data_IF_947255590898
#
_entry.id   IF_947255590898
#
_cell.length_a   1.000
_cell.length_b   1.000
_cell.length_c   1.000
_cell.angle_alpha   90.00
_cell.angle_beta   90.00
_cell.angle_gamma   90.00
#
_symmetry.space_group_name_H-M   'P 1'
#
loop_
_entity.id
_entity.type
_entity.pdbx_description
1 polymer ?
#
# COMPACT_ATOMS: atom_id res chain seq x y z
N UNK A 1 -24.64 -4.01 -13.07
CA UNK A 1 -23.71 -4.78 -13.75
C UNK A 1 -22.41 -5.32 -13.32
N UNK A 2 -21.46 -6.25 -13.27
CA UNK A 2 -20.20 -6.56 -13.24
C UNK A 2 -19.81 -5.72 -14.41
N UNK A 3 -18.38 -4.95 -14.58
CA UNK A 3 -18.19 -3.99 -15.48
C UNK A 3 -16.86 -5.16 -15.89
N UNK A 4 -16.71 -5.66 -17.03
CA UNK A 4 -15.56 -6.25 -17.55
C UNK A 4 -14.71 -5.62 -18.42
N UNK A 5 -14.12 -5.41 -17.99
CA UNK A 5 -12.21 -4.66 -18.41
C UNK A 5 -11.09 -5.68 -18.53
N UNK A 6 -10.58 -5.59 -19.53
CA UNK A 6 -9.06 -5.71 -19.72
C UNK A 6 -7.72 -5.18 -19.14
N UNK A 7 -7.15 -5.38 -17.84
CA UNK A 7 -6.26 -4.61 -17.17
C UNK A 7 -4.84 -5.58 -17.12
N UNK A 8 -4.15 -5.28 -17.41
CA UNK A 8 -2.55 -5.37 -16.49
C UNK A 8 -2.76 -5.70 -15.08
N UNK A 9 -1.93 -6.34 -14.29
CA UNK A 9 -2.12 -6.25 -12.67
C UNK A 9 -1.58 -4.77 -11.91
N UNK A 10 -0.78 -4.12 -12.70
CA UNK A 10 -0.62 -2.36 -12.52
C UNK A 10 -2.05 -1.76 -12.83
N UNK A 11 -2.34 -1.77 -14.17
CA UNK A 11 -4.14 -0.93 -14.42
C UNK A 11 -4.92 -1.52 -13.30
N UNK A 12 -4.61 -2.70 -12.88
CA UNK A 12 -6.05 -3.40 -12.03
C UNK A 12 -5.67 -2.38 -10.56
N UNK A 13 -4.31 -2.27 -9.92
CA UNK A 13 -3.99 -1.83 -8.83
C UNK A 13 -4.65 -0.31 -8.79
N UNK A 14 -4.21 0.68 -9.85
CA UNK A 14 -4.20 2.08 -10.12
C UNK A 14 -5.95 2.26 -10.32
N UNK A 15 -6.72 1.50 -10.94
CA UNK A 15 -7.99 1.36 -10.57
C UNK A 15 -8.65 1.36 -9.65
N UNK A 16 -8.12 0.23 -8.83
CA UNK A 16 -8.74 0.18 -7.36
C UNK A 16 -8.45 1.54 -6.19
N UNK A 17 -7.33 1.84 -6.59
CA UNK A 17 -6.74 3.16 -6.37
C UNK A 17 -7.71 4.26 -6.41
N UNK A 18 -7.94 4.45 -7.81
CA UNK A 18 -9.03 5.34 -8.23
C UNK A 18 -10.53 4.99 -7.58
N UNK A 19 -10.35 3.80 -7.51
CA UNK A 19 -12.47 3.52 -6.96
C UNK A 19 -12.17 3.82 -5.47
N UNK A 20 -11.05 3.82 -4.53
CA UNK A 20 -11.19 3.93 -2.97
C UNK A 20 -11.15 5.54 -3.03
N UNK A 21 -10.06 5.80 -3.92
CA UNK A 21 -9.39 7.44 -3.61
C UNK A 21 -9.00 8.13 -2.57
N UNK A 22 -7.95 7.31 -2.32
CA UNK A 22 -6.86 7.94 -0.92
C UNK A 22 -6.75 9.10 -0.76
N UNK A 23 -6.51 9.62 0.37
CA UNK A 23 -5.85 11.04 0.59
C UNK A 23 -4.80 11.49 0.07
N UNK A 24 -3.70 10.47 0.26
CA UNK A 24 -2.39 10.52 -0.13
C UNK A 24 -1.46 9.80 -0.75
N UNK A 25 -0.75 9.41 -1.62
CA UNK A 25 -0.02 8.43 -2.13
C UNK A 25 1.68 9.40 -2.90
N UNK A 26 2.61 9.22 -1.57
CA UNK A 26 3.60 9.66 -1.50
C UNK A 26 4.68 8.12 -2.53
N UNK A 27 5.40 8.79 -4.09
CA UNK A 27 5.38 7.29 -5.01
C UNK A 27 7.27 7.94 -5.23
N UNK A 28 7.87 6.84 -5.33
CA UNK A 28 9.12 6.98 -6.45
C UNK A 28 9.33 5.47 -7.09
N UNK A 29 9.26 5.92 -8.59
CA UNK A 29 9.17 5.22 -9.52
C UNK A 29 9.80 4.23 -9.33
N UNK A 30 9.79 2.55 -9.93
CA UNK A 30 10.78 1.37 -9.70
C UNK A 30 9.98 0.71 -10.96
N UNK A 31 10.69 0.20 -11.63
CA UNK A 31 9.99 -1.16 -12.72
C UNK A 31 10.41 -2.07 -11.31
N UNK A 32 9.16 -3.21 -11.54
CA UNK A 32 8.07 -2.90 -12.24
C UNK A 32 7.05 -2.45 -12.22
N UNK A 33 6.68 -1.65 -10.87
CA UNK A 33 5.70 -0.63 -10.44
C UNK A 33 5.49 0.23 -10.92
N UNK A 34 6.19 1.05 -11.52
CA UNK A 34 6.46 2.13 -12.21
C UNK A 34 4.77 2.89 -13.25
N UNK A 35 3.94 1.87 -13.52
CA UNK A 35 2.98 2.47 -14.26
C UNK A 35 1.42 2.61 -13.17
N UNK A 36 1.86 1.76 -12.20
CA UNK A 36 0.70 2.16 -11.08
C UNK A 36 0.68 3.93 -10.44
N UNK A 37 1.99 4.51 -10.13
CA UNK A 37 2.04 5.68 -9.77
C UNK A 37 1.66 6.65 -11.33
N UNK A 38 2.25 6.03 -12.32
CA UNK A 38 1.70 6.73 -13.56
C UNK A 38 0.32 6.93 -13.68
N UNK A 39 -0.69 5.69 -13.84
CA UNK A 39 -2.07 5.59 -13.90
C UNK A 39 -2.51 6.42 -12.78
N UNK A 40 -2.10 6.71 -11.78
CA UNK A 40 -2.82 7.59 -10.93
C UNK A 40 -2.49 8.71 -10.73
N UNK A 41 -1.35 9.09 -10.90
CA UNK A 41 -1.46 10.52 -11.70
C UNK A 41 -2.10 11.17 -12.81
N UNK A 42 -2.29 10.25 -13.63
CA UNK A 42 -3.36 10.53 -15.06
C UNK A 42 -4.54 10.36 -14.51
N UNK A 43 -5.41 9.63 -13.38
CA UNK A 43 -6.59 10.29 -12.86
C UNK A 43 -6.59 11.18 -11.99
N UNK A 44 -5.39 12.08 -11.13
CA UNK A 44 -5.70 13.06 -10.59
C UNK A 44 -5.52 14.55 -11.79
N UNK A 45 -4.87 14.07 -12.60
CA UNK A 45 -4.32 15.24 -13.85
C UNK A 45 -5.79 15.50 -14.31
N UNK A 46 -7.34 14.55 -15.02
CA UNK A 46 -8.02 14.39 -15.17
C UNK A 46 -9.14 14.58 -14.73
N UNK A 47 -9.02 15.32 -13.24
CA UNK A 47 -9.91 15.39 -12.30
C UNK A 47 -10.68 14.03 -11.87
N UNK A 48 -10.15 12.84 -12.05
CA UNK A 48 -11.47 12.03 -11.39
C UNK A 48 -10.95 11.29 -10.13
N UNK A 49 -9.69 11.43 -9.31
CA UNK A 49 -9.68 11.16 -7.92
C UNK A 49 -9.18 12.67 -7.28
N UNK A 50 -9.26 12.44 -5.76
CA UNK A 50 -8.65 14.21 -5.20
C UNK A 50 -7.53 13.71 -4.53
N UNK A 51 -6.40 12.66 -5.05
CA UNK A 51 -5.64 12.30 -4.28
C UNK A 51 -4.36 13.26 -4.28
N UNK A 52 -3.94 13.20 -3.26
CA UNK A 52 -2.64 14.46 -3.12
C UNK A 52 -1.30 13.47 -3.36
N UNK A 53 -0.78 13.02 -4.96
CA UNK A 53 0.41 12.64 -5.18
C UNK A 53 1.66 13.61 -5.35
N UNK A 54 2.61 12.89 -4.43
CA UNK A 54 4.14 13.23 -3.67
C UNK A 54 4.85 12.87 -4.16
N UNK A 55 5.35 13.47 -5.42
CA UNK A 55 7.01 12.71 -5.94
C UNK A 55 7.76 13.11 -4.87
N UNK A 56 9.03 12.26 -4.76
CA UNK A 56 9.84 12.01 -3.32
C UNK A 56 11.09 11.68 -4.23
N UNK A 57 12.14 11.93 -3.60
CA UNK A 57 13.26 11.65 -4.48
C UNK A 57 13.91 9.98 -4.64
N UNK A 58 13.01 9.34 -3.43
CA UNK A 58 13.34 8.21 -2.92
C UNK A 58 12.39 6.59 -2.50
N UNK A 59 12.83 5.79 -2.58
CA UNK A 59 11.43 4.76 -1.77
C UNK A 59 11.17 5.00 -0.15
N UNK A 60 12.51 5.81 0.46
CA UNK A 60 12.50 5.60 1.93
C UNK A 60 11.91 6.78 2.35
N UNK A 61 11.96 8.44 1.24
CA UNK A 61 11.50 9.54 1.87
C UNK A 61 9.84 8.88 1.12
N UNK A 62 9.76 8.36 0.22
CA UNK A 62 8.26 7.62 -0.03
C UNK A 62 7.54 6.99 1.26
N UNK A 63 8.22 5.95 1.86
CA UNK A 63 7.75 5.61 2.55
C UNK A 63 7.43 6.50 4.25
N UNK A 64 8.73 7.15 4.74
CA UNK A 64 8.73 8.16 5.48
C UNK A 64 7.47 9.18 5.64
N UNK A 65 6.85 9.53 4.40
CA UNK A 65 6.30 10.30 3.88
C UNK A 65 5.03 10.04 4.47
N UNK A 66 4.89 8.75 3.55
CA UNK A 66 3.37 7.59 3.74
C UNK A 66 3.34 7.42 5.21
N UNK A 67 4.30 7.23 6.07
CA UNK A 67 4.38 6.95 7.64
C UNK A 67 3.65 8.16 8.24
N UNK A 68 4.20 9.20 8.20
CA UNK A 68 3.84 10.71 8.82
C UNK A 68 2.38 11.07 8.13
N UNK A 69 2.07 10.63 6.77
CA UNK A 69 0.22 11.03 6.68
C UNK A 69 -0.38 9.94 7.02
N UNK A 70 -0.07 8.71 8.09
CA UNK A 70 -1.24 7.76 8.20
C UNK A 70 -0.87 8.00 9.71
N UNK A 71 0.16 8.58 10.28
CA UNK A 71 0.10 8.82 11.91
C UNK A 71 -0.85 10.50 12.01
N UNK A 72 -0.76 11.74 10.54
CA UNK A 72 -1.38 12.42 10.87
C UNK A 72 -3.02 12.29 10.50
N UNK A 73 -3.37 10.91 10.39
CA UNK A 73 -4.96 10.78 10.03
C UNK A 73 -5.03 10.69 8.66
N UNK A 74 -4.57 10.45 7.36
CA UNK A 74 -4.90 10.36 6.13
C UNK A 74 -4.74 9.02 5.54
N UNK A 75 -5.55 8.60 5.18
CA UNK A 75 -5.80 6.71 3.97
C UNK A 75 -4.90 7.62 3.23
N UNK A 76 -3.45 6.30 3.80
CA UNK A 76 -1.80 6.10 3.00
C UNK A 76 -1.78 5.46 2.32
N UNK A 77 -1.01 5.86 1.01
CA UNK A 77 -0.46 4.32 0.52
C UNK A 77 0.91 4.57 -0.15
N UNK A 78 1.53 3.68 -0.85
CA UNK A 78 2.36 4.02 -2.15
C UNK A 78 2.64 2.56 -2.71
N UNK A 79 3.64 2.42 -3.50
CA UNK A 79 3.73 1.38 -4.31
C UNK A 79 5.41 1.35 -4.54
N UNK A 80 6.19 0.30 -4.78
CA UNK A 80 7.66 0.24 -4.89
C UNK A 80 7.78 -1.63 -5.41
N UNK A 81 8.52 -2.01 -5.47
CA UNK A 81 9.19 -3.03 -6.17
C UNK A 81 11.17 -3.13 -5.06
N UNK A 82 11.76 -4.92 -5.20
CA UNK A 82 12.79 -4.91 -5.01
C UNK A 82 13.54 -4.47 -4.04
N UNK A 83 14.80 -3.60 -5.04
CA UNK A 83 15.75 -2.73 -4.40
C UNK A 83 14.86 -1.75 -3.17
N UNK A 84 13.68 -0.89 -4.22
CA UNK A 84 12.80 -0.02 -3.37
C UNK A 84 12.26 -0.31 -2.47
N UNK A 85 11.78 -1.88 -2.07
CA UNK A 85 11.30 -2.26 -0.93
C UNK A 85 12.47 -2.53 -0.01
N UNK A 86 13.88 -2.67 -0.41
CA UNK A 86 14.92 -3.23 0.70
C UNK A 86 15.67 -1.78 1.17
N UNK A 87 15.36 -0.97 0.18
CA UNK A 87 15.42 0.99 0.77
C UNK A 87 14.75 1.30 1.61
N UNK A 88 13.27 1.06 1.79
CA UNK A 88 12.82 1.68 3.07
C UNK A 88 12.51 -0.04 3.98
N UNK A 89 13.27 -0.38 4.19
CA UNK A 89 12.96 -1.97 5.20
C UNK A 89 12.94 -1.04 6.47
N UNK A 90 14.16 -0.27 6.79
CA UNK A 90 13.72 0.22 8.64
C UNK A 90 12.58 0.55 8.79
N UNK A 91 11.77 1.50 7.79
CA UNK A 91 10.41 2.12 7.84
C UNK A 91 9.37 1.40 7.87
N UNK A 92 9.74 -0.13 7.02
CA UNK A 92 8.54 -1.09 7.34
C UNK A 92 8.50 -1.30 9.09
N UNK A 93 9.14 -1.46 9.57
CA UNK A 93 9.13 -2.09 10.93
C UNK A 93 8.88 -0.39 12.19
N UNK A 94 8.98 0.48 11.51
CA UNK A 94 8.26 1.54 11.82
C UNK A 94 7.04 1.85 11.95
N UNK A 95 6.15 1.46 10.94
CA UNK A 95 5.01 1.55 10.18
C UNK A 95 4.01 0.72 10.96
N UNK A 96 4.76 -0.73 11.26
CA UNK A 96 3.79 -1.86 11.97
C UNK A 96 4.24 -1.49 13.27
N UNK A 97 5.10 -0.93 13.95
CA UNK A 97 5.34 -0.91 15.19
C UNK A 97 4.32 0.31 16.17
N UNK A 98 4.10 1.49 14.94
CA UNK A 98 2.93 2.57 15.38
C UNK A 98 1.59 2.35 15.20
N UNK A 99 1.43 1.27 14.67
CA UNK A 99 -0.03 0.46 14.44
C UNK A 99 -0.63 1.15 13.00
N UNK A 100 0.27 1.69 12.24
CA UNK A 100 -0.47 2.62 11.09
C UNK A 100 -0.58 1.75 10.05
N UNK A 101 -2.53 2.15 9.49
CA UNK A 101 -2.95 1.04 8.36
C UNK A 101 -2.14 1.68 6.68
N UNK A 102 -1.25 1.59 6.89
CA UNK A 102 -0.77 1.59 5.30
C UNK A 102 -1.23 0.80 4.54
N UNK A 103 -1.25 0.64 3.18
CA UNK A 103 -1.56 -0.12 2.28
C UNK A 103 -0.30 0.09 1.26
N UNK A 104 0.59 -0.82 1.20
CA UNK A 104 1.36 -0.88 0.00
C UNK A 104 1.35 -1.95 -1.35
N UNK A 105 1.17 -1.63 -2.63
CA UNK A 105 1.49 -2.18 -3.79
C UNK A 105 2.60 -2.74 -3.98
N UNK A 106 3.11 -4.04 -3.85
CA UNK A 106 4.51 -4.32 -4.16
C UNK A 106 4.59 -5.53 -5.67
N UNK A 107 5.23 -4.93 -6.33
CA UNK A 107 5.12 -5.57 -7.81
C UNK A 107 6.62 -6.34 -7.62
N UNK A 108 6.95 -7.69 -7.47
CA UNK A 108 7.74 -8.55 -6.71
C UNK A 108 8.87 -8.31 -7.64
N UNK A 109 10.24 -8.47 -7.47
CA UNK A 109 11.07 -8.34 -7.95
C UNK A 109 12.15 -8.87 -7.47
N UNK A 110 13.68 -9.86 -8.02
CA UNK A 110 14.47 -9.53 -7.01
C UNK A 110 15.23 -9.12 -6.80
N UNK A 111 16.08 -8.88 -6.10
CA UNK A 111 16.90 -7.96 -5.15
C UNK A 111 18.24 -8.17 -6.07
N UNK A 112 19.00 -6.95 -5.86
CA UNK A 112 20.14 -7.30 -6.79
C UNK A 112 21.46 -8.07 -6.15
N UNK A 113 21.51 -9.08 -7.08
CA UNK A 113 22.53 -10.11 -7.12
C UNK A 113 22.53 -11.09 -7.17
N UNK A 114 22.06 -11.72 -8.37
CA UNK A 114 22.06 -10.82 -9.97
C UNK A 114 20.21 -10.88 -9.57
N UNK A 115 20.13 -9.34 -10.24
CA UNK A 115 18.89 -9.03 -10.35
C UNK A 115 17.83 -9.61 -12.01
N UNK A 116 17.06 -10.43 -11.59
CA UNK A 116 15.67 -10.79 -11.85
C UNK A 116 14.45 -10.26 -12.04
N UNK A 117 13.93 -9.91 -13.38
CA UNK A 117 12.99 -9.23 -13.44
C UNK A 117 11.41 -10.15 -13.44
N UNK A 118 11.57 -11.37 -13.03
CA UNK A 118 10.32 -12.23 -13.36
C UNK A 118 10.68 -12.86 -12.15
N UNK A 119 9.06 -13.18 -11.84
CA UNK A 119 8.52 -14.15 -10.41
C UNK A 119 9.69 -14.63 -9.31
N UNK A 120 10.00 -13.25 -8.74
CA UNK A 120 11.16 -13.47 -7.80
C UNK A 120 10.68 -12.77 -6.54
N UNK A 121 9.75 -13.67 -5.27
CA UNK A 121 9.37 -12.66 -3.85
C UNK A 121 10.78 -12.72 -3.19
N UNK A 122 11.69 -12.73 -3.34
CA UNK A 122 13.18 -12.21 -2.58
C UNK A 122 12.96 -10.80 -1.68
N UNK A 123 12.37 -9.88 -2.10
CA UNK A 123 11.86 -8.42 -1.59
C UNK A 123 10.68 -8.66 -0.79
N UNK A 124 9.66 -9.08 -0.92
CA UNK A 124 8.53 -9.58 0.03
C UNK A 124 9.20 -10.52 1.31
N UNK A 125 9.47 -11.62 0.59
CA UNK A 125 10.26 -12.46 1.81
C UNK A 125 11.24 -12.30 2.48
N UNK A 126 12.01 -11.18 2.18
CA UNK A 126 13.23 -10.20 3.13
C UNK A 126 12.30 -9.72 3.87
N UNK A 127 11.37 -9.13 3.76
CA UNK A 127 9.98 -8.15 4.44
C UNK A 127 9.11 -9.20 5.49
N UNK A 128 9.27 -10.45 5.62
CA UNK A 128 8.67 -10.92 6.49
C UNK A 128 8.16 -10.74 7.64
N UNK A 129 9.29 -10.54 8.38
CA UNK A 129 9.56 -10.39 9.86
C UNK A 129 9.33 -8.82 10.46
N UNK A 130 8.81 -8.18 9.22
CA UNK A 130 8.61 -6.72 9.75
C UNK A 130 7.32 -6.36 10.65
N UNK A 131 6.63 -7.68 10.30
CA UNK A 131 5.07 -7.13 11.13
C UNK A 131 3.89 -6.58 10.33
N UNK A 132 4.33 -6.62 8.96
CA UNK A 132 3.10 -6.20 8.23
C UNK A 132 2.55 -7.72 7.70
N UNK A 133 1.09 -7.09 7.21
CA UNK A 133 0.39 -8.27 6.70
C UNK A 133 0.63 -8.17 4.96
N UNK A 134 0.96 -9.72 4.50
CA UNK A 134 1.31 -10.33 3.32
C UNK A 134 0.38 -10.71 3.00
N UNK A 135 -0.18 -10.27 1.35
CA UNK A 135 -1.46 -11.06 0.48
C UNK A 135 -0.75 -11.26 -0.85
N UNK A 136 -0.47 -12.14 -1.18
CA UNK A 136 -0.13 -13.11 -2.57
C UNK A 136 -1.38 -12.73 -3.19
N UNK A 137 -1.25 -12.38 -4.73
CA UNK A 137 -2.20 -12.54 -5.54
C UNK A 137 -1.66 -13.29 -6.88
N UNK A 138 -2.50 -14.43 -7.17
CA UNK A 138 -2.10 -15.21 -8.51
C UNK A 138 -2.77 -15.00 -9.98
N UNK A 139 -3.35 -13.43 -9.68
CA UNK A 139 -4.34 -13.42 -10.89
C UNK A 139 -4.42 -11.81 -11.07
N UNK A 140 -4.67 -10.95 -12.25
CA UNK A 140 -5.20 -9.70 -12.09
C UNK A 140 -6.49 -9.53 -11.10
N UNK A 141 -7.70 -10.26 -10.94
CA UNK A 141 -8.50 -9.92 -10.75
C UNK A 141 -8.03 -10.08 -8.88
N UNK A 142 -7.45 -11.36 -8.77
CA UNK A 142 -6.81 -11.42 -6.85
C UNK A 142 -6.39 -9.80 -6.56
N UNK A 143 -5.86 -9.80 -7.86
CA UNK A 143 -4.67 -8.20 -7.38
C UNK A 143 -5.53 -6.94 -6.74
N UNK A 144 -6.64 -7.06 -7.84
CA UNK A 144 -7.59 -6.07 -7.58
C UNK A 144 -8.99 -6.43 -6.24
N UNK A 145 -9.30 -7.36 -6.02
CA UNK A 145 -9.98 -7.80 -5.01
C UNK A 145 -9.11 -7.55 -4.19
N UNK A 146 -8.06 -8.21 -3.58
CA UNK A 146 -7.15 -7.84 -2.41
C UNK A 146 -6.80 -6.76 -2.04
N UNK A 147 -6.73 -5.61 -3.28
CA UNK A 147 -6.45 -4.55 -3.28
C UNK A 147 -7.67 -3.77 -2.62
N UNK A 148 -8.56 -3.91 -3.03
CA UNK A 148 -9.62 -3.63 -1.83
C UNK A 148 -9.91 -3.63 -0.75
N UNK A 149 -9.95 -5.40 -0.29
CA UNK A 149 -9.36 -5.73 0.57
C UNK A 149 -8.75 -5.09 1.85
N UNK A 150 -7.48 -4.43 0.75
CA UNK A 150 -6.74 -4.43 2.11
C UNK A 150 -6.47 -3.17 3.36
N UNK A 151 -7.98 -2.27 2.30
CA UNK A 151 -7.65 -1.22 3.19
C UNK A 151 -8.93 -1.66 4.43
N UNK A 152 -9.97 -2.41 4.25
CA UNK A 152 -10.86 -2.81 5.34
C UNK A 152 -9.99 -3.27 6.92
N UNK A 153 -8.80 -4.23 6.33
CA UNK A 153 -7.95 -5.15 6.85
C UNK A 153 -7.64 -4.46 7.57
N UNK A 154 -6.01 -3.36 7.05
CA UNK A 154 -5.28 -2.61 7.81
C UNK A 154 -6.05 -1.78 9.08
N UNK A 155 -7.36 -0.89 8.37
CA UNK A 155 -8.10 -0.22 9.04
C UNK A 155 -8.63 -0.55 10.07
N UNK A 156 -8.82 -1.86 10.33
CA UNK A 156 -9.65 -2.58 11.35
C UNK A 156 -9.53 -2.22 12.63
N UNK A 157 -10.13 -1.95 13.71
CA UNK A 157 -9.58 -1.30 15.24
C UNK A 157 -9.14 -2.80 15.61
N UNK A 158 -9.52 -3.49 15.72
CA UNK A 158 -8.43 -4.73 16.07
C UNK A 158 -7.53 -5.05 15.31
N UNK A 159 -6.88 -4.86 14.62
CA UNK A 159 -5.96 -4.78 13.56
C UNK A 159 -5.42 -4.02 13.64
N UNK A 160 -5.37 -2.83 13.02
CA UNK A 160 -4.25 -1.87 12.37
C UNK A 160 -3.12 -1.75 12.81
N UNK A 161 -2.62 -2.41 11.33
CA UNK A 161 -1.13 -3.22 10.78
C UNK A 161 -1.04 -2.71 9.53
N UNK A 162 -0.11 -2.13 8.88
CA UNK A 162 0.25 -2.25 7.53
C UNK A 162 -0.17 -3.48 6.45
N UNK A 163 -0.63 -3.22 5.31
CA UNK A 163 -0.90 -4.44 4.74
C UNK A 163 -0.58 -4.37 3.09
N UNK A 164 0.47 -5.12 2.55
CA UNK A 164 1.28 -5.09 1.55
C UNK A 164 0.71 -6.23 0.55
N UNK A 165 0.26 -5.76 -0.81
CA UNK A 165 -0.17 -6.27 -2.03
C UNK A 165 0.87 -7.10 -2.67
N UNK A 166 1.07 -8.36 -2.69
CA UNK A 166 2.68 -8.44 -3.65
C UNK A 166 1.66 -9.54 -4.93
N UNK A 167 2.01 -8.97 -6.08
CA UNK A 167 1.80 -9.46 -7.30
C UNK A 167 3.31 -9.69 -7.81
N UNK A 168 3.12 -10.65 -8.76
CA UNK A 168 4.38 -11.18 -9.83
C UNK A 168 5.03 -9.78 -10.78
N UNK A 169 6.11 -9.68 -10.48
CA UNK A 169 6.73 -8.61 -11.66
C UNK A 169 6.66 -9.53 -13.12
N UNK A 170 6.11 -8.26 -14.10
CA UNK A 170 5.82 -8.66 -15.40
C UNK A 170 4.80 -9.66 -15.62
N UNK A 171 4.52 -10.82 -14.87
CA UNK A 171 4.03 -12.24 -15.46
C UNK A 171 2.21 -11.69 -14.85
N UNK A 172 2.57 -11.11 -13.79
CA UNK A 172 0.68 -10.16 -12.91
C UNK A 172 0.76 -8.97 -14.14
N UNK A 173 1.68 -8.23 -13.30
CA UNK A 173 2.07 -7.13 -13.38
C UNK A 173 1.59 -6.18 -15.19
N UNK A 174 2.39 -7.02 -16.13
CA UNK A 174 2.03 -6.54 -17.29
C UNK A 174 1.33 -7.61 -18.20
N UNK A 175 1.45 -8.55 -17.55
CA UNK A 175 -0.02 -9.36 -18.07
C UNK A 175 -1.70 -8.79 -18.36
N UNK A 176 -2.14 -9.06 -19.59
CA UNK A 176 -3.82 -8.47 -19.25
C UNK A 176 -4.20 -9.49 -19.38
N UNK A 177 -5.74 -9.57 -18.50
CA UNK A 177 -6.58 -10.40 -18.39
C UNK A 177 -7.93 -9.59 -18.14
N UNK A 178 -8.81 -10.76 -18.54
CA UNK A 178 -10.20 -10.29 -18.18
C UNK A 178 -10.06 -9.98 -16.79
N UNK A 179 -10.98 -9.11 -16.66
CA UNK A 179 -11.44 -8.91 -14.70
C UNK A 179 -12.86 -8.46 -14.74
N UNK A 180 -12.95 -8.60 -13.55
CA UNK A 180 -14.65 -8.20 -13.39
C UNK A 180 -14.42 -6.97 -12.10
N UNK A 181 -15.34 -5.82 -12.66
CA UNK A 181 -14.77 -4.57 -11.64
C UNK A 181 -16.01 -4.74 -11.07
N UNK A 182 -16.16 -3.95 -9.63
CA UNK A 182 -17.43 -3.64 -8.94
C UNK A 182 -17.25 -2.45 -9.23
N UNK A 183 -18.84 -2.29 -9.28
CA UNK A 183 -19.31 -0.79 -9.16
C UNK A 183 -18.91 0.31 -8.29
N UNK A 184 -18.40 1.43 -8.68
CA UNK A 184 -17.89 2.32 -7.76
C UNK A 184 -18.85 2.49 -6.33
N UNK A 185 -20.12 2.27 -6.33
CA UNK A 185 -20.74 3.00 -5.15
C UNK A 185 -21.00 1.47 -3.81
N UNK A 186 -20.31 0.50 -4.95
CA UNK A 186 -20.47 -0.75 -3.87
C UNK A 186 -18.68 -0.85 -3.15
N UNK A 187 -17.81 -0.31 -3.69
CA UNK A 187 -16.50 -0.38 -3.71
C UNK A 187 -16.19 0.68 -2.60
N UNK A 188 -17.14 1.92 -2.47
CA UNK A 188 -17.16 3.13 -1.58
C UNK A 188 -17.83 2.33 -0.56
N UNK A 189 -18.68 1.79 -0.55
CA UNK A 189 -19.85 1.24 0.68
C UNK A 189 -19.08 0.22 1.27
N UNK A 190 -18.35 -1.01 0.54
CA UNK A 190 -17.55 -1.69 0.92
C UNK A 190 -15.67 -1.11 1.52
N UNK A 191 -14.91 -0.61 1.62
CA UNK A 191 -14.08 0.27 2.00
C UNK A 191 -14.51 1.10 2.55
N UNK A 192 -15.91 1.95 2.92
CA UNK A 192 -15.86 2.72 3.82
C UNK A 192 -15.35 4.04 3.99
N UNK A 193 -16.09 5.08 5.14
CA UNK A 193 -14.71 5.97 5.25
C UNK A 193 -13.77 5.77 6.08
N UNK A 194 -12.55 6.55 6.07
CA UNK A 194 -11.43 6.26 7.05
C UNK A 194 -12.03 7.30 8.35
N UNK A 195 -12.09 6.99 9.54
CA UNK A 195 -12.00 7.76 10.21
C UNK A 195 -11.31 7.48 11.18
N UNK A 196 -10.31 7.32 11.68
CA UNK A 196 -9.19 7.33 13.28
C UNK A 196 -9.29 7.50 14.35
N UNK A 197 -9.79 7.00 15.19
CA UNK A 197 -9.85 7.25 16.53
C UNK A 197 -9.08 8.07 16.98
N UNK A 198 -7.51 7.80 16.63
CA UNK A 198 -6.47 8.51 17.09
C UNK A 198 -5.42 8.97 16.19
N UNK A 199 -5.28 10.32 16.12
CA UNK A 199 -4.34 10.82 15.18
C UNK A 199 -3.78 11.70 15.61
N UNK A 200 -2.57 12.26 14.84
CA UNK A 200 -1.28 13.61 15.33
C UNK A 200 -2.25 14.52 15.23
N UNK A 201 -3.20 15.01 13.95
CA UNK A 201 -3.82 16.40 13.72
C UNK A 201 -5.02 16.21 14.03
N UNK A 202 -5.41 15.79 15.60
CA UNK A 202 -6.62 15.63 15.94
C UNK A 202 -6.46 17.09 17.35
N UNK A 203 -7.16 17.80 17.24
CA UNK A 203 -6.96 19.22 17.53
C UNK A 203 -7.49 19.06 19.07
N UNK A 204 -8.36 18.13 19.31
CA UNK A 204 -9.12 17.55 20.96
C UNK A 204 -8.14 16.81 21.27
N UNK A 205 -7.07 16.01 20.66
CA UNK A 205 -6.66 15.19 21.58
C UNK A 205 -5.58 14.64 21.42
N UNK A 206 -4.70 15.20 22.59
CA UNK A 206 -2.93 15.11 22.03
C UNK A 206 -2.48 13.79 22.41
N UNK A 207 -1.35 13.11 20.91
CA UNK A 207 -0.94 12.00 21.15
C UNK A 207 0.59 12.29 20.58
N UNK A 208 1.19 11.22 20.47
CA UNK A 208 2.85 11.08 20.17
C UNK A 208 2.66 9.77 19.69
N UNK A 209 3.25 9.82 18.38
CA UNK A 209 3.61 8.46 17.54
C UNK A 209 4.89 8.29 17.68
N UNK A 210 5.67 7.39 17.52
CA UNK A 210 7.39 6.76 17.13
C UNK A 210 7.44 5.53 18.04
N UNK A 211 7.94 4.78 17.21
CA UNK A 211 8.57 3.31 17.85
C UNK A 211 9.68 3.16 18.66
N UNK A 212 9.71 4.18 19.93
CA UNK A 212 10.25 4.25 20.73
C UNK A 212 10.16 3.49 22.48
N UNK A 213 10.24 2.27 22.75
CA UNK A 213 9.81 1.32 23.51
C UNK A 213 10.78 1.29 24.82
N UNK A 214 10.65 1.47 25.67
CA UNK A 214 11.45 1.05 26.87
C UNK A 214 11.03 0.19 27.72
N UNK A 215 11.32 -0.68 28.81
CA UNK A 215 11.41 -1.64 29.26
C UNK A 215 9.52 -1.47 30.37
N UNK A 216 9.29 -0.73 30.53
CA UNK A 216 7.88 -0.71 30.53
C UNK A 216 6.73 -0.32 29.87
N UNK A 217 7.22 -1.13 28.61
CA UNK A 217 5.87 -1.36 27.32
C UNK A 217 6.50 -2.24 26.75
N UNK A 218 7.07 -2.93 27.69
CA UNK A 218 7.28 -4.43 26.58
C UNK A 218 5.51 -5.02 26.09
N UNK A 219 4.60 -4.75 27.10
CA UNK A 219 3.65 -5.04 26.81
C UNK A 219 2.97 -4.93 24.97
N UNK A 220 3.43 -4.00 24.57
CA UNK A 220 3.11 -3.31 23.46
C UNK A 220 4.12 -4.19 22.39
N UNK A 221 5.32 -4.80 22.18
CA UNK A 221 5.29 -5.64 21.48
C UNK A 221 5.10 -6.93 21.55
N UNK A 222 5.09 -7.52 22.65
CA UNK A 222 4.16 -8.52 23.00
C UNK A 222 2.62 -9.11 22.66
N UNK A 223 2.05 -7.87 22.51
CA UNK A 223 0.49 -7.98 22.54
C UNK A 223 0.15 -8.87 20.83
N UNK A 224 -0.18 -9.98 20.32
CA UNK A 224 -0.75 -10.13 19.50
C UNK A 224 -1.37 -8.87 18.51
#
# INVERSE_FOLDING_TARGET
MAIRERLSGNEAVAYAIKQINPDVMPAFPITPSTEIPQYVAAYIANGEIDTEFIHVESEHSAMSATIGASAAGARALTATSSCGMALMWEELYVAASDRLPIVLALVNRALTGPININADHSDSMGARDTGWIQIYAESNQEVYDNFLQAFPIAEHKDVKLPVMICQDGFITSHGVENIQLVEDELVKGFVGEYNPEHYLLNPSETMAVGPYAVSNYCLLYTSP
#
